data_IF_872638106657
#
_entry.id   IF_872638106657
#
_cell.length_a   1.000
_cell.length_b   1.000
_cell.length_c   1.000
_cell.angle_alpha   90.00
_cell.angle_beta   90.00
_cell.angle_gamma   90.00
#
_symmetry.space_group_name_H-M   'P 1'
#
loop_
_entity.id
_entity.type
_entity.pdbx_description
1 polymer ?
#
# COMPACT_ATOMS: atom_id res chain seq x y z
N UNK A 1 27.45 59.94 -24.58
CA UNK A 1 25.93 59.37 -25.53
C UNK A 1 25.51 58.24 -24.46
N UNK A 2 24.74 59.09 -23.87
CA UNK A 2 24.08 57.99 -22.80
C UNK A 2 22.56 57.61 -23.53
N UNK A 3 22.29 56.34 -23.50
CA UNK A 3 21.08 55.50 -24.07
C UNK A 3 20.48 55.42 -22.29
N UNK A 4 19.58 56.15 -22.47
CA UNK A 4 18.33 55.77 -21.54
C UNK A 4 17.27 54.72 -21.96
N UNK A 5 17.38 53.45 -21.24
CA UNK A 5 16.25 52.65 -21.84
C UNK A 5 14.85 52.77 -20.79
N UNK A 6 14.33 53.49 -21.07
CA UNK A 6 12.83 53.99 -20.86
C UNK A 6 12.27 53.28 -20.01
N UNK A 7 12.16 52.39 -19.24
CA UNK A 7 11.14 51.21 -18.92
C UNK A 7 9.81 51.90 -18.38
N UNK A 8 9.10 51.33 -19.15
CA UNK A 8 7.43 51.99 -19.00
C UNK A 8 6.86 51.07 -17.99
N UNK A 9 7.10 51.82 -16.82
CA UNK A 9 6.59 51.58 -15.33
C UNK A 9 4.85 51.20 -15.00
N UNK A 10 4.60 52.00 -15.57
CA UNK A 10 2.48 51.76 -15.68
C UNK A 10 2.67 50.46 -16.33
N UNK A 11 3.18 49.97 -17.76
CA UNK A 11 2.76 48.52 -18.44
C UNK A 11 3.24 47.46 -18.16
N UNK A 12 4.59 47.72 -16.60
CA UNK A 12 5.38 46.39 -16.11
C UNK A 12 4.17 46.06 -14.59
N UNK A 13 4.04 47.44 -13.79
CA UNK A 13 2.81 47.01 -13.08
C UNK A 13 1.57 46.59 -13.81
N UNK A 14 1.14 46.53 -14.78
CA UNK A 14 -0.43 46.38 -15.11
C UNK A 14 -0.39 45.03 -15.95
N UNK A 15 1.16 44.11 -16.32
CA UNK A 15 1.41 43.25 -16.46
C UNK A 15 1.39 42.18 -15.02
N UNK A 16 1.77 42.14 -14.48
CA UNK A 16 2.53 41.95 -13.28
C UNK A 16 1.15 41.73 -12.13
N UNK A 17 0.34 43.13 -12.13
CA UNK A 17 -1.04 42.80 -11.67
C UNK A 17 -1.98 41.57 -12.25
N UNK A 18 -1.78 41.78 -13.84
CA UNK A 18 -2.85 40.95 -14.15
C UNK A 18 -2.27 39.81 -14.45
N UNK A 19 -0.33 39.22 -14.16
CA UNK A 19 -0.12 38.12 -13.88
C UNK A 19 -0.49 37.57 -12.38
N UNK A 20 -0.86 38.78 -11.51
CA UNK A 20 -1.02 37.58 -9.83
C UNK A 20 -2.39 37.59 -10.05
N UNK A 21 -3.48 38.81 -10.88
CA UNK A 21 -4.73 38.75 -10.63
C UNK A 21 -5.24 36.50 -11.90
N UNK A 22 -4.21 36.76 -12.77
CA UNK A 22 -4.09 35.05 -13.46
C UNK A 22 -3.67 34.22 -12.45
N UNK A 23 -2.48 34.30 -11.38
CA UNK A 23 -2.40 33.05 -10.56
C UNK A 23 -3.65 32.91 -9.65
N UNK A 24 -3.85 34.34 -9.07
CA UNK A 24 -4.97 34.07 -8.14
C UNK A 24 -6.68 33.60 -8.82
N UNK A 25 -6.82 33.70 -10.20
CA UNK A 25 -7.77 32.73 -10.72
C UNK A 25 -7.62 31.33 -10.74
N UNK A 26 -6.52 30.44 -10.66
CA UNK A 26 -6.20 29.22 -10.34
C UNK A 26 -6.13 28.69 -9.31
N UNK A 27 -5.89 29.32 -7.79
CA UNK A 27 -6.04 28.41 -6.71
C UNK A 27 -7.22 28.00 -6.13
N UNK A 28 -7.33 26.60 -6.43
CA UNK A 28 -8.10 25.36 -5.94
C UNK A 28 -8.20 25.59 -4.56
N UNK A 29 -9.39 25.73 -4.27
CA UNK A 29 -9.69 26.01 -2.70
C UNK A 29 -10.23 24.86 -2.48
N UNK A 30 -9.06 23.92 -1.26
CA UNK A 30 -9.22 22.59 -1.09
C UNK A 30 -10.86 22.58 -0.44
N UNK A 31 -10.83 23.62 0.85
CA UNK A 31 -12.81 23.66 1.41
C UNK A 31 -13.47 23.47 0.43
N UNK A 32 -13.81 24.27 -0.45
CA UNK A 32 -14.39 24.41 -1.66
C UNK A 32 -14.93 22.83 -2.47
N UNK A 33 -13.87 21.54 -2.84
CA UNK A 33 -13.74 20.41 -2.94
C UNK A 33 -14.61 19.89 -1.88
N UNK A 34 -14.36 20.18 -0.56
CA UNK A 34 -14.81 19.27 0.58
C UNK A 34 -16.18 19.27 0.72
N UNK A 35 -16.84 20.79 0.68
CA UNK A 35 -18.37 21.40 0.63
C UNK A 35 -18.97 20.53 -0.16
N UNK A 36 -18.44 20.55 -1.50
CA UNK A 36 -19.00 19.95 -2.59
C UNK A 36 -19.47 18.56 -2.72
N UNK A 37 -18.17 17.68 -1.96
CA UNK A 37 -18.15 16.41 -1.79
C UNK A 37 -19.66 16.04 -1.27
N UNK A 38 -19.75 16.88 -0.05
CA UNK A 38 -20.68 16.90 1.51
C UNK A 38 -21.93 16.42 1.26
N UNK A 39 -21.99 16.93 -0.08
CA UNK A 39 -23.42 16.77 -0.71
C UNK A 39 -23.68 15.35 -1.02
N UNK A 40 -22.37 14.44 -1.15
CA UNK A 40 -23.02 12.95 -1.69
C UNK A 40 -22.36 11.75 -0.55
N UNK A 41 -22.26 12.35 0.71
CA UNK A 41 -21.36 11.85 2.04
C UNK A 41 -22.41 10.68 1.81
N UNK A 42 -23.87 11.02 2.45
CA UNK A 42 -24.93 9.97 2.50
C UNK A 42 -25.12 8.73 1.55
N UNK A 43 -24.50 8.98 0.04
CA UNK A 43 -24.73 8.23 -1.32
C UNK A 43 -23.01 6.92 -1.25
N UNK A 44 -22.32 7.81 -0.63
CA UNK A 44 -21.05 6.93 -0.90
C UNK A 44 -20.93 6.25 0.47
N UNK A 45 -21.51 6.63 1.87
CA UNK A 45 -21.59 5.93 2.76
C UNK A 45 -21.98 4.78 2.45
N UNK A 46 -23.74 4.29 2.07
CA UNK A 46 -24.46 3.34 1.60
C UNK A 46 -23.31 2.48 0.27
N UNK A 47 -22.92 3.35 -0.65
CA UNK A 47 -21.77 2.27 -1.53
C UNK A 47 -20.95 1.49 -0.48
N UNK A 48 -20.26 2.47 0.38
CA UNK A 48 -19.21 1.99 0.87
C UNK A 48 -19.83 0.33 2.01
N UNK A 49 -20.69 0.57 2.58
CA UNK A 49 -21.73 -0.21 3.29
C UNK A 49 -21.80 -0.98 2.47
N UNK A 50 -22.78 -1.36 1.41
CA UNK A 50 -23.18 -2.38 0.18
C UNK A 50 -21.79 -3.09 -0.38
N UNK A 51 -20.52 -2.74 -0.33
CA UNK A 51 -19.51 -3.33 -0.51
C UNK A 51 -18.67 -3.86 0.64
N UNK A 52 -18.62 -3.61 1.72
CA UNK A 52 -18.50 -3.96 2.67
C UNK A 52 -19.57 -5.50 3.59
N UNK A 53 -21.01 -5.33 3.25
CA UNK A 53 -21.96 -6.61 3.19
C UNK A 53 -20.91 -7.90 2.12
N UNK A 54 -20.55 -7.44 1.22
CA UNK A 54 -19.90 -8.19 0.48
C UNK A 54 -19.17 -8.60 -0.37
N UNK A 55 -18.07 -8.63 0.47
CA UNK A 55 -16.49 -8.90 0.49
C UNK A 55 -15.74 -9.74 -0.13
N UNK A 56 -14.74 -9.54 -1.34
CA UNK A 56 -14.53 -10.27 -2.59
C UNK A 56 -13.40 -10.48 -2.32
N UNK A 57 -11.94 -11.87 -2.38
CA UNK A 57 -10.75 -11.57 -2.08
C UNK A 57 -9.92 -12.05 -3.30
N UNK A 58 -8.68 -11.34 -3.06
CA UNK A 58 -7.86 -11.74 -4.27
C UNK A 58 -8.27 -11.10 -5.03
N UNK A 59 -8.02 -11.59 -6.58
CA UNK A 59 -8.33 -11.47 -8.09
C UNK A 59 -10.09 -11.61 -8.05
N UNK A 60 -10.41 -12.14 -6.72
CA UNK A 60 -12.13 -12.68 -7.68
C UNK A 60 -12.85 -11.33 -7.10
N UNK A 61 -12.98 -9.95 -7.34
CA UNK A 61 -13.14 -8.67 -6.79
C UNK A 61 -14.37 -8.43 -8.31
N UNK A 62 -14.93 -9.08 -8.86
CA UNK A 62 -15.90 -8.81 -10.19
C UNK A 62 -17.19 -8.44 -9.67
N UNK A 63 -17.69 -8.68 -8.86
CA UNK A 63 -18.88 -8.48 -8.18
C UNK A 63 -18.50 -6.75 -7.71
N UNK A 64 -17.45 -6.54 -6.41
CA UNK A 64 -17.27 -5.02 -6.47
C UNK A 64 -16.48 -4.29 -7.39
N UNK A 65 -16.25 -4.59 -8.46
CA UNK A 65 -16.28 -3.79 -9.75
C UNK A 65 -17.33 -3.63 -10.37
N UNK A 66 -18.43 -4.58 -10.44
CA UNK A 66 -19.46 -4.06 -10.86
C UNK A 66 -20.55 -3.05 -9.91
N UNK A 67 -20.08 -3.21 -8.63
CA UNK A 67 -20.70 -2.39 -7.69
C UNK A 67 -20.01 -0.80 -7.89
N UNK A 68 -18.92 -1.03 -8.40
CA UNK A 68 -18.04 0.48 -8.47
C UNK A 68 -18.54 1.09 -9.97
N UNK A 69 -18.79 0.20 -11.16
CA UNK A 69 -19.23 0.71 -12.17
C UNK A 69 -20.78 1.03 -11.61
N UNK A 70 -21.58 0.69 -11.44
CA UNK A 70 -22.97 1.03 -10.94
C UNK A 70 -22.78 2.30 -10.20
N UNK A 71 -22.09 3.06 -9.49
CA UNK A 71 -22.14 4.22 -8.77
C UNK A 71 -21.46 5.13 -9.52
N UNK A 72 -20.36 4.91 -9.95
CA UNK A 72 -20.07 5.55 -10.98
C UNK A 72 -21.37 6.62 -12.43
N UNK A 73 -21.98 5.20 -12.39
CA UNK A 73 -23.32 5.00 -14.08
C UNK A 73 -24.17 6.44 -13.23
N UNK A 74 -24.34 6.16 -11.54
CA UNK A 74 -25.43 7.09 -11.28
C UNK A 74 -24.84 8.47 -11.59
N UNK A 75 -23.92 8.90 -11.00
CA UNK A 75 -23.26 10.19 -11.39
C UNK A 75 -22.85 10.53 -12.81
N UNK A 76 -23.61 9.72 -13.44
CA UNK A 76 -23.01 10.40 -15.08
C UNK A 76 -21.79 9.81 -15.51
N UNK A 77 -20.76 8.73 -15.05
CA UNK A 77 -19.63 8.60 -15.11
C UNK A 77 -19.68 7.10 -15.79
N UNK A 78 -18.87 7.33 -17.18
CA UNK A 78 -19.07 6.21 -17.79
C UNK A 78 -16.80 5.11 -18.10
N UNK A 79 -17.08 4.29 -18.67
CA UNK A 79 -15.65 4.22 -19.23
C UNK A 79 -14.63 3.37 -18.26
N UNK A 80 -15.25 2.74 -17.14
CA UNK A 80 -14.16 2.01 -15.85
C UNK A 80 -13.85 0.83 -16.94
N UNK A 81 -12.39 0.83 -17.00
CA UNK A 81 -12.53 -0.67 -18.04
C UNK A 81 -11.59 -1.84 -16.62
N UNK A 82 -12.48 -2.84 -16.88
CA UNK A 82 -12.36 -4.00 -16.11
C UNK A 82 -11.70 -5.05 -16.80
N UNK A 83 -11.32 -4.85 -18.00
CA UNK A 83 -10.31 -6.14 -18.46
C UNK A 83 -8.98 -5.67 -19.00
N UNK A 84 -8.60 -4.89 -18.11
CA UNK A 84 -6.90 -4.83 -18.57
C UNK A 84 -6.20 -5.27 -18.07
N UNK A 85 -6.82 -5.71 -16.60
CA UNK A 85 -5.86 -6.38 -15.77
C UNK A 85 -7.06 -7.04 -14.51
N UNK A 86 -6.62 -8.12 -14.32
CA UNK A 86 -7.56 -9.59 -13.40
C UNK A 86 -7.96 -8.58 -12.32
N UNK A 87 -9.49 -8.81 -12.26
CA UNK A 87 -9.95 -8.37 -10.91
C UNK A 87 -9.73 -6.39 -10.71
N UNK A 88 -8.89 -6.17 -11.77
CA UNK A 88 -8.91 -4.56 -11.13
C UNK A 88 -9.84 -3.44 -12.20
N UNK A 89 -9.72 -2.25 -12.07
CA UNK A 89 -10.54 -1.56 -12.97
C UNK A 89 -9.61 -0.18 -12.96
N UNK A 90 -10.05 0.30 -13.74
CA UNK A 90 -9.08 1.86 -14.47
C UNK A 90 -10.14 3.30 -15.36
N UNK A 91 -9.91 3.90 -14.55
CA UNK A 91 -10.93 5.11 -14.90
C UNK A 91 -9.68 6.39 -15.47
N UNK A 92 -9.72 6.73 -17.12
CA UNK A 92 -8.80 8.03 -17.29
C UNK A 92 -9.64 8.91 -17.67
N UNK A 93 -9.72 9.78 -16.30
CA UNK A 93 -9.89 11.27 -16.43
C UNK A 93 -9.48 12.76 -17.50
N UNK A 94 -9.53 12.72 -18.59
CA UNK A 94 -8.75 13.88 -19.14
C UNK A 94 -8.85 15.30 -19.16
N UNK A 95 -8.07 16.08 -18.50
CA UNK A 95 -8.21 17.73 -18.53
C UNK A 95 -8.23 17.92 -19.66
N UNK A 96 -7.92 19.47 -19.73
CA UNK A 96 -7.65 20.27 -20.92
C UNK A 96 -6.95 20.36 -22.25
N UNK A 97 -5.68 19.85 -21.60
CA UNK A 97 -4.18 19.26 -22.30
C UNK A 97 -3.56 18.35 -21.86
N UNK A 98 -3.78 17.32 -22.13
CA UNK A 98 -3.69 15.85 -21.75
C UNK A 98 -1.87 15.65 -21.84
N UNK A 99 -0.70 15.81 -21.20
CA UNK A 99 0.16 16.07 -21.70
C UNK A 99 0.88 15.30 -20.48
N UNK A 100 0.51 15.18 -19.45
CA UNK A 100 1.16 14.61 -18.46
C UNK A 100 -0.06 13.15 -17.60
N UNK A 101 0.10 12.54 -16.97
CA UNK A 101 -0.33 11.77 -16.04
C UNK A 101 -0.26 11.48 -14.51
N UNK A 102 -0.95 11.09 -13.84
CA UNK A 102 -1.00 11.29 -12.81
C UNK A 102 -2.01 9.90 -12.11
N UNK A 103 -1.25 8.56 -11.99
CA UNK A 103 -2.17 8.27 -10.76
C UNK A 103 -2.49 7.99 -9.55
N UNK A 104 -4.12 7.81 -9.65
CA UNK A 104 -4.38 7.46 -8.15
C UNK A 104 -5.04 6.22 -7.48
N UNK A 105 -4.45 5.57 -6.74
CA UNK A 105 -4.82 4.01 -6.55
C UNK A 105 -5.51 3.89 -5.04
N UNK A 106 -6.40 2.90 -5.19
CA UNK A 106 -7.25 2.15 -3.62
C UNK A 106 -7.07 0.62 -4.34
N UNK A 107 -6.81 -0.02 -3.26
CA UNK A 107 -7.37 -1.49 -3.39
C UNK A 107 -8.77 -1.65 -3.18
N UNK A 108 -8.99 -3.18 -3.99
CA UNK A 108 -10.70 -3.15 -3.83
C UNK A 108 -10.83 -4.46 -3.11
N UNK A 109 -9.76 -5.42 -2.90
CA UNK A 109 -9.92 -7.12 -2.30
C UNK A 109 -10.11 -6.67 -0.40
N UNK A 110 -11.02 -7.98 -0.19
CA UNK A 110 -11.05 -8.17 1.27
C UNK A 110 -10.29 -9.56 1.96
N UNK A 111 -10.05 -9.54 2.75
CA UNK A 111 -9.66 -11.20 4.03
C UNK A 111 -10.72 -12.08 4.11
N UNK A 112 -10.03 -13.19 3.56
CA UNK A 112 -10.73 -14.66 4.50
C UNK A 112 -10.84 -14.37 5.74
N UNK A 113 -11.49 -13.93 6.45
CA UNK A 113 -11.95 -12.94 8.14
C UNK A 113 -13.32 -13.47 7.84
N UNK A 114 -13.82 -14.10 9.32
CA UNK A 114 -15.25 -14.51 9.57
C UNK A 114 -15.62 -12.90 10.39
N UNK A 115 -16.24 -12.09 9.68
CA UNK A 115 -16.22 -10.95 10.35
C UNK A 115 -17.33 -11.02 11.79
N UNK A 116 -16.83 -10.31 12.73
CA UNK A 116 -17.54 -10.23 13.89
C UNK A 116 -18.37 -9.10 14.91
N UNK A 117 -17.96 -7.82 13.93
CA UNK A 117 -17.80 -6.21 14.22
C UNK A 117 -19.16 -6.15 14.67
N UNK A 118 -20.20 -7.11 14.48
CA UNK A 118 -21.99 -6.73 14.82
C UNK A 118 -22.60 -5.36 14.26
N UNK A 119 -21.75 -4.65 13.07
CA UNK A 119 -22.69 -3.75 12.53
C UNK A 119 -23.57 -4.12 11.58
N UNK A 120 -24.43 -3.16 11.39
CA UNK A 120 -25.93 -3.77 10.48
C UNK A 120 -25.70 -4.05 9.08
N UNK A 121 -24.43 -4.15 8.49
CA UNK A 121 -23.50 -3.87 7.49
C UNK A 121 -22.74 -5.22 7.48
N UNK A 122 -22.59 -5.74 8.53
CA UNK A 122 -21.89 -7.13 8.65
C UNK A 122 -21.72 -8.04 7.51
N UNK A 123 -20.54 -8.31 6.77
CA UNK A 123 -20.95 -9.69 5.95
C UNK A 123 -20.76 -11.16 6.63
N UNK A 124 -21.76 -11.49 5.49
CA UNK A 124 -22.21 -13.09 5.99
C UNK A 124 -21.73 -14.25 5.26
N UNK A 125 -20.77 -14.00 4.38
CA UNK A 125 -20.01 -14.35 3.26
C UNK A 125 -18.50 -15.55 3.28
N UNK A 126 -18.23 -15.23 5.00
CA UNK A 126 -16.59 -15.89 5.53
C UNK A 126 -15.93 -15.08 5.07
N UNK A 127 -15.73 -13.53 4.75
CA UNK A 127 -14.60 -13.02 4.35
C UNK A 127 -15.15 -11.24 4.82
N UNK A 128 -14.15 -10.84 5.15
CA UNK A 128 -14.57 -9.56 5.73
C UNK A 128 -13.11 -8.15 4.85
N UNK A 129 -13.77 -6.74 4.33
CA UNK A 129 -13.25 -6.10 4.40
C UNK A 129 -12.47 -5.71 5.78
N UNK A 130 -11.80 -6.25 6.61
CA UNK A 130 -10.89 -6.18 8.17
C UNK A 130 -9.57 -5.34 7.63
N UNK A 131 -9.33 -4.53 6.50
CA UNK A 131 -8.36 -3.81 6.07
C UNK A 131 -8.68 -2.43 5.51
N UNK A 132 -9.54 -2.28 5.62
CA UNK A 132 -10.78 -0.61 5.27
C UNK A 132 -10.63 -0.77 3.56
N UNK A 133 -10.55 -1.50 2.66
CA UNK A 133 -10.41 -1.15 1.28
C UNK A 133 -11.50 -0.50 0.81
N UNK A 134 -12.75 -1.16 1.65
CA UNK A 134 -14.28 -0.51 1.02
C UNK A 134 -14.00 0.65 1.65
N UNK A 135 -13.90 1.58 2.16
CA UNK A 135 -13.16 2.60 2.47
C UNK A 135 -12.04 3.30 1.30
N UNK A 136 -11.30 2.79 1.38
CA UNK A 136 -10.59 2.81 0.05
C UNK A 136 -11.29 3.49 -1.35
N UNK A 137 -11.48 2.44 -1.80
CA UNK A 137 -12.41 2.65 -3.14
C UNK A 137 -13.12 3.58 -3.26
N UNK A 138 -14.19 3.93 -2.20
CA UNK A 138 -15.13 5.17 -1.81
C UNK A 138 -14.68 6.48 -1.98
N UNK A 139 -13.16 6.49 -1.60
CA UNK A 139 -12.63 7.85 -1.31
C UNK A 139 -12.18 8.11 -2.28
N UNK A 140 -11.71 7.22 -3.57
CA UNK A 140 -11.17 7.36 -4.74
C UNK A 140 -12.34 7.38 -5.39
N UNK A 141 -13.70 7.09 -5.39
CA UNK A 141 -15.19 7.09 -6.09
C UNK A 141 -15.17 8.87 -5.40
N UNK A 142 -15.05 9.30 -4.77
CA UNK A 142 -15.26 10.57 -4.08
C UNK A 142 -14.56 11.55 -5.41
N UNK A 143 -12.85 11.32 -5.03
CA UNK A 143 -12.38 11.94 -5.87
C UNK A 143 -12.36 12.04 -7.11
N UNK A 144 -12.95 11.23 -7.84
CA UNK A 144 -13.36 10.82 -9.54
C UNK A 144 -14.59 11.97 -9.55
N UNK A 145 -15.60 11.93 -8.80
CA UNK A 145 -17.14 12.93 -8.86
C UNK A 145 -16.69 13.76 -9.41
N UNK A 146 -15.76 14.32 -8.16
CA UNK A 146 -15.40 15.99 -8.25
C UNK A 146 -14.35 16.14 -9.37
N UNK A 147 -13.23 15.06 -9.71
CA UNK A 147 -12.55 15.62 -10.86
C UNK A 147 -13.23 15.34 -12.53
N UNK A 148 -13.89 14.73 -12.48
CA UNK A 148 -15.03 14.46 -13.62
C UNK A 148 -15.73 15.82 -13.67
N UNK A 149 -16.26 16.10 -12.99
CA UNK A 149 -17.07 17.41 -12.90
C UNK A 149 -16.14 18.78 -13.38
N UNK A 150 -15.04 19.21 -12.68
CA UNK A 150 -14.02 19.93 -12.88
C UNK A 150 -12.94 19.47 -13.68
N UNK A 151 -13.10 19.75 -15.37
CA UNK A 151 -12.05 18.80 -15.94
C UNK A 151 -11.13 20.12 -16.53
N UNK A 152 -11.21 21.48 -16.06
CA UNK A 152 -10.22 22.26 -17.05
C UNK A 152 -9.21 22.77 -15.82
N UNK A 153 -8.59 21.08 -16.17
CA UNK A 153 -7.00 21.10 -15.47
C UNK A 153 -5.99 20.26 -16.31
N UNK A 154 -4.46 20.60 -16.41
CA UNK A 154 -4.06 20.24 -17.41
C UNK A 154 -3.64 18.45 -17.10
N UNK A 155 -3.63 17.63 -17.98
CA UNK A 155 -3.07 16.63 -18.05
C UNK A 155 -3.92 15.26 -18.04
N UNK A 156 -3.95 14.16 -17.07
CA UNK A 156 -5.17 13.14 -17.06
C UNK A 156 -4.42 12.90 -15.47
N UNK A 157 -5.86 12.24 -15.40
CA UNK A 157 -5.88 11.10 -13.90
C UNK A 157 -6.05 9.93 -14.32
N UNK A 158 -4.94 8.79 -13.94
CA UNK A 158 -5.67 7.05 -14.18
C UNK A 158 -5.81 7.01 -12.68
N UNK A 159 -7.38 6.82 -12.59
CA UNK A 159 -7.97 6.09 -11.54
C UNK A 159 -7.33 4.52 -11.01
N UNK A 160 -6.99 3.80 -10.31
CA UNK A 160 -6.87 2.87 -10.44
C UNK A 160 -7.18 2.12 -9.22
N UNK A 161 -8.27 1.19 -9.21
CA UNK A 161 -9.17 0.00 -8.11
C UNK A 161 -8.34 -1.45 -8.58
N UNK A 162 -7.47 -1.61 -7.52
CA UNK A 162 -6.62 -2.90 -7.61
C UNK A 162 -6.95 -4.05 -6.58
N UNK A 163 -7.00 -4.72 -7.13
CA UNK A 163 -6.97 -5.90 -6.76
C UNK A 163 -5.82 -6.92 -6.07
N UNK A 164 -6.27 -8.29 -5.06
CA UNK A 164 -5.31 -8.81 -4.46
C UNK A 164 -4.12 -8.49 -4.04
N UNK A 165 -4.32 -7.05 -3.38
CA UNK A 165 -3.46 -6.57 -2.96
C UNK A 165 -3.11 -7.25 -1.07
N UNK A 166 -3.97 -8.10 -0.74
CA UNK A 166 -3.75 -8.77 0.27
C UNK A 166 -2.63 -10.22 0.34
N UNK A 167 -2.42 -10.21 -0.75
CA UNK A 167 -1.53 -11.83 -1.24
C UNK A 167 -0.27 -10.94 -2.02
N UNK A 168 -0.16 -9.53 -2.03
CA UNK A 168 0.91 -9.02 -2.78
C UNK A 168 1.10 -9.26 -4.09
N UNK A 169 0.24 -9.54 -5.00
CA UNK A 169 0.10 -9.79 -6.13
C UNK A 169 -0.49 -9.10 -7.30
N UNK A 170 -1.56 -7.97 -6.88
CA UNK A 170 -2.40 -6.93 -7.76
C UNK A 170 -1.38 -5.84 -8.01
N UNK A 171 -0.36 -5.49 -7.91
CA UNK A 171 0.21 -4.38 -7.92
C UNK A 171 1.47 -4.81 -9.22
N UNK A 172 1.61 -5.61 -9.29
CA UNK A 172 2.72 -6.64 -10.41
C UNK A 172 1.76 -6.59 -11.68
N UNK A 173 0.45 -6.95 -11.14
CA UNK A 173 -0.78 -7.78 -12.33
C UNK A 173 -0.73 -6.26 -13.07
N UNK A 174 -0.91 -4.99 -12.17
CA UNK A 174 -1.28 -3.86 -12.99
C UNK A 174 -0.51 -2.94 -14.14
N UNK A 175 1.06 -3.79 -13.15
CA UNK A 175 2.55 -3.15 -14.02
C UNK A 175 2.39 -3.96 -15.12
N UNK A 176 1.96 -5.10 -14.69
CA UNK A 176 2.19 -6.36 -16.82
C UNK A 176 1.50 -5.91 -17.33
N UNK A 177 -0.14 -5.63 -17.16
CA UNK A 177 -1.03 -4.60 -18.17
C UNK A 177 -0.74 -3.73 -19.01
N UNK A 178 0.57 -2.78 -18.35
CA UNK A 178 1.29 -1.72 -19.48
C UNK A 178 0.47 -0.97 -19.28
N UNK A 179 -0.83 -0.55 -18.56
CA UNK A 179 -1.34 0.64 -18.41
C UNK A 179 -0.47 1.79 -18.44
N UNK A 180 0.45 1.62 -17.39
CA UNK A 180 1.60 2.85 -17.07
C UNK A 180 2.06 3.39 -18.31
N UNK A 181 2.20 2.57 -19.28
CA UNK A 181 3.33 2.75 -20.62
C UNK A 181 1.63 3.21 -21.15
N UNK A 182 1.04 2.60 -21.46
CA UNK A 182 -0.23 3.15 -22.51
C UNK A 182 -0.67 4.44 -22.07
N UNK A 183 -0.28 5.42 -20.33
CA UNK A 183 -1.31 6.31 -20.42
C UNK A 183 -0.38 7.51 -20.49
N UNK A 184 1.32 7.23 -20.43
CA UNK A 184 2.23 7.82 -20.11
C UNK A 184 2.59 8.35 -18.45
N UNK A 185 1.91 7.57 -17.59
CA UNK A 185 1.84 7.66 -15.91
C UNK A 185 3.33 8.25 -15.85
N UNK A 186 3.23 9.49 -14.62
CA UNK A 186 4.48 10.36 -14.55
C UNK A 186 5.11 9.39 -12.85
N UNK A 187 3.88 9.65 -12.45
CA UNK A 187 3.62 9.80 -10.41
C UNK A 187 2.59 8.75 -10.20
N UNK A 188 2.52 8.16 -9.03
CA UNK A 188 1.31 7.45 -8.45
C UNK A 188 1.01 7.98 -6.88
N UNK A 189 0.12 7.83 -6.58
CA UNK A 189 -0.40 8.46 -5.33
C UNK A 189 -1.17 7.18 -4.75
N UNK A 190 -1.13 6.52 -3.44
CA UNK A 190 -2.06 6.06 -2.50
C UNK A 190 -1.56 6.27 -1.39
N UNK A 191 -2.80 5.54 -0.55
CA UNK A 191 -3.65 5.68 0.94
C UNK A 191 -4.06 4.59 1.61
N UNK A 192 -3.57 3.86 2.99
CA UNK A 192 -4.14 3.59 3.82
C UNK A 192 -4.52 4.40 5.02
N UNK A 193 -5.99 3.43 5.30
CA UNK A 193 -7.00 3.98 6.72
C UNK A 193 -5.73 3.60 7.80
N UNK A 194 -5.50 4.10 8.56
CA UNK A 194 -4.82 3.77 10.08
C UNK A 194 -5.66 4.43 11.38
N UNK A 195 -5.83 2.98 11.76
CA UNK A 195 -6.78 3.14 12.82
C UNK A 195 -5.76 3.92 14.21
N UNK A 196 -4.83 3.87 14.35
CA UNK A 196 -3.68 4.55 15.31
C UNK A 196 -4.09 5.81 15.19
N UNK A 197 -4.29 6.52 14.35
CA UNK A 197 -4.10 7.92 13.93
C UNK A 197 -6.14 8.23 14.04
N UNK A 198 -5.97 9.70 14.60
CA UNK A 198 -7.48 10.20 14.84
C UNK A 198 -8.20 10.23 13.37
N UNK A 199 -9.38 10.41 13.17
CA UNK A 199 -10.18 11.02 12.15
C UNK A 199 -9.92 12.28 11.78
N UNK A 200 -9.54 12.89 10.47
CA UNK A 200 -8.98 14.15 10.21
C UNK A 200 -7.94 14.60 10.35
N UNK A 201 -7.06 13.37 10.67
CA UNK A 201 -5.56 13.50 10.59
C UNK A 201 -5.11 12.48 9.42
N UNK A 202 -3.64 13.20 8.90
CA UNK A 202 -2.76 12.52 7.35
C UNK A 202 -1.70 12.32 8.05
N UNK A 203 -1.08 11.23 7.89
CA UNK A 203 0.42 11.17 8.04
C UNK A 203 1.25 10.60 6.93
N UNK A 204 2.99 11.11 7.09
CA UNK A 204 3.87 11.13 5.61
C UNK A 204 5.05 10.49 6.46
N UNK A 205 6.00 9.76 5.43
CA UNK A 205 7.18 9.48 5.69
C UNK A 205 8.03 9.63 4.48
N UNK A 206 8.98 10.59 4.27
CA UNK A 206 9.53 10.37 3.08
C UNK A 206 10.52 8.99 3.21
N UNK A 207 10.92 8.65 2.36
CA UNK A 207 11.95 7.30 2.12
C UNK A 207 11.30 6.08 2.78
N UNK A 208 11.61 5.11 3.37
CA UNK A 208 11.07 3.92 3.38
C UNK A 208 9.97 4.06 4.66
N UNK A 209 8.53 3.43 4.35
CA UNK A 209 7.57 3.99 4.92
C UNK A 209 6.61 2.57 5.13
N UNK A 210 6.69 1.43 4.88
CA UNK A 210 6.17 0.06 4.98
C UNK A 210 7.36 -0.61 4.66
N UNK A 211 7.47 -2.06 5.63
CA UNK A 211 8.28 -3.18 5.63
C UNK A 211 8.39 -4.09 4.20
N UNK A 212 9.44 -4.30 3.29
CA UNK A 212 9.35 -5.50 2.86
C UNK A 212 8.87 -6.43 3.62
N UNK A 213 8.52 -7.14 2.80
CA UNK A 213 7.77 -8.57 3.37
C UNK A 213 8.37 -9.93 2.63
N UNK A 214 8.99 -10.58 3.58
CA UNK A 214 9.48 -12.24 2.58
C UNK A 214 9.01 -13.58 3.55
N UNK A 215 9.09 -14.62 2.83
CA UNK A 215 8.87 -16.00 3.39
C UNK A 215 10.07 -16.35 3.17
N UNK A 216 9.99 -17.64 4.49
CA UNK A 216 11.28 -18.81 3.89
C UNK A 216 11.15 -20.26 4.50
N UNK A 217 11.35 -21.00 4.27
CA UNK A 217 11.29 -22.46 4.98
C UNK A 217 12.59 -22.72 4.82
N UNK A 218 12.96 -23.87 6.01
CA UNK A 218 14.12 -24.63 6.32
C UNK A 218 13.63 -26.19 6.35
N UNK A 219 14.40 -26.75 5.47
CA UNK A 219 14.07 -28.17 5.65
C UNK A 219 14.72 -29.14 6.33
N UNK A 220 15.34 -29.40 7.40
CA UNK A 220 16.45 -30.31 7.66
C UNK A 220 16.25 -32.02 7.55
N UNK A 221 17.16 -32.70 6.39
CA UNK A 221 16.79 -34.02 6.29
C UNK A 221 17.81 -34.63 6.66
N UNK A 222 17.29 -35.59 8.21
CA UNK A 222 17.78 -36.62 8.33
C UNK A 222 17.68 -38.29 8.06
N UNK A 223 17.88 -39.27 8.69
CA UNK A 223 17.44 -40.56 8.21
C UNK A 223 16.65 -40.70 9.93
N UNK A 224 15.38 -41.17 9.69
CA UNK A 224 14.81 -41.74 10.67
C UNK A 224 14.79 -42.72 11.53
N UNK A 225 14.97 -43.57 12.62
CA UNK A 225 15.16 -44.35 13.43
C UNK A 225 14.46 -45.14 14.65
N UNK A 226 14.57 -45.97 15.02
CA UNK A 226 13.87 -46.11 16.57
C UNK A 226 14.29 -45.42 17.64
N UNK A 227 13.83 -44.37 18.46
CA UNK A 227 14.27 -43.48 19.27
C UNK A 227 15.50 -44.43 20.56
N UNK A 228 15.39 -45.77 20.14
CA UNK A 228 16.26 -46.23 21.39
C UNK A 228 17.26 -46.85 20.89
N UNK A 229 17.40 -46.69 19.51
CA UNK A 229 18.33 -47.11 18.15
C UNK A 229 19.18 -45.61 17.38
N UNK A 230 19.40 -44.61 18.46
CA UNK A 230 19.87 -43.51 17.39
C UNK A 230 21.19 -43.13 16.55
N UNK A 231 21.83 -44.58 17.04
CA UNK A 231 23.26 -44.63 16.12
C UNK A 231 22.96 -44.99 14.59
N UNK A 232 21.59 -45.67 14.63
CA UNK A 232 21.36 -46.34 13.17
C UNK A 232 20.84 -45.05 12.33
N UNK A 233 20.36 -43.93 12.97
CA UNK A 233 19.47 -42.87 11.81
C UNK A 233 20.52 -41.64 12.21
N UNK A 234 20.41 -40.96 11.46
CA UNK A 234 20.53 -39.51 11.45
C UNK A 234 19.57 -38.44 12.03
N UNK A 235 19.37 -38.01 13.52
CA UNK A 235 18.58 -37.24 13.60
C UNK A 235 18.68 -35.83 13.58
N UNK A 236 17.24 -35.28 12.47
CA UNK A 236 17.39 -34.23 12.16
C UNK A 236 17.07 -32.67 13.31
N UNK A 237 16.43 -33.21 14.41
CA UNK A 237 15.56 -32.46 15.70
C UNK A 237 16.40 -31.84 16.15
N UNK A 238 18.22 -31.97 16.47
CA UNK A 238 19.19 -32.07 17.60
C UNK A 238 20.04 -30.14 16.10
N UNK A 239 19.89 -30.71 15.24
CA UNK A 239 20.96 -29.79 13.79
C UNK A 239 19.83 -28.58 13.87
N UNK A 240 18.25 -29.10 13.36
CA UNK A 240 17.24 -28.39 13.05
C UNK A 240 17.11 -26.90 14.81
N UNK A 241 17.73 -27.33 16.14
CA UNK A 241 17.66 -26.68 17.05
C UNK A 241 18.79 -25.82 17.34
N UNK A 242 19.89 -26.01 16.56
CA UNK A 242 21.13 -25.88 16.19
C UNK A 242 21.16 -24.60 15.57
N UNK A 243 20.36 -24.67 14.30
CA UNK A 243 20.01 -23.80 12.93
C UNK A 243 18.71 -22.91 13.87
N UNK A 244 18.28 -23.18 14.18
CA UNK A 244 17.11 -22.16 14.88
C UNK A 244 18.12 -21.28 16.04
N UNK A 245 19.04 -21.78 16.80
CA UNK A 245 19.52 -20.80 17.81
C UNK A 245 20.63 -19.88 17.12
N UNK A 246 21.24 -19.96 16.11
CA UNK A 246 21.90 -19.24 14.69
C UNK A 246 21.50 -18.25 14.33
N UNK A 247 19.81 -18.94 14.01
CA UNK A 247 19.37 -17.43 12.97
C UNK A 247 19.14 -16.55 14.24
N UNK A 248 18.29 -16.58 15.54
CA UNK A 248 18.00 -16.00 16.55
C UNK A 248 19.33 -14.78 16.60
N UNK A 249 21.00 -15.33 16.18
CA UNK A 249 21.82 -14.11 16.40
C UNK A 249 22.12 -13.26 15.20
N UNK A 250 21.44 -13.57 13.77
CA UNK A 250 21.41 -13.27 12.75
C UNK A 250 21.31 -11.54 12.82
N UNK A 251 20.21 -10.86 13.17
CA UNK A 251 20.06 -9.49 13.52
C UNK A 251 20.78 -8.50 13.99
N UNK A 252 21.26 -9.47 15.39
CA UNK A 252 21.90 -8.81 16.44
C UNK A 252 23.49 -8.79 16.14
N UNK A 253 24.01 -9.80 15.47
CA UNK A 253 25.28 -10.06 15.32
C UNK A 253 26.31 -9.53 13.81
N UNK A 254 25.03 -9.85 12.66
CA UNK A 254 25.84 -10.10 11.25
C UNK A 254 24.69 -8.52 10.21
N UNK A 255 23.81 -8.30 11.22
CA UNK A 255 23.27 -6.52 10.61
C UNK A 255 24.08 -5.46 11.11
N UNK A 256 23.98 -4.54 10.18
CA UNK A 256 24.24 -2.80 10.90
C UNK A 256 23.16 -2.57 12.05
N UNK A 257 23.68 -2.29 13.46
CA UNK A 257 22.62 -2.36 14.68
C UNK A 257 22.05 -0.93 13.94
N UNK A 258 22.52 0.16 13.30
CA UNK A 258 21.60 1.36 12.75
C UNK A 258 20.22 0.95 11.92
N UNK A 259 20.40 -0.63 10.94
CA UNK A 259 19.27 -0.48 10.03
C UNK A 259 18.64 -2.19 11.20
N UNK A 260 17.01 -1.23 10.85
CA UNK A 260 15.70 -2.11 11.65
C UNK A 260 15.57 -3.76 10.59
N UNK A 261 15.46 -4.83 10.72
CA UNK A 261 14.83 -5.95 10.58
C UNK A 261 14.50 -6.99 11.48
N UNK A 262 13.51 -7.29 10.82
CA UNK A 262 12.66 -8.92 11.84
C UNK A 262 12.76 -9.98 10.94
N UNK A 263 13.19 -11.09 11.84
CA UNK A 263 14.13 -12.58 11.00
C UNK A 263 13.17 -13.26 12.27
N UNK A 264 11.96 -13.85 11.97
CA UNK A 264 10.74 -14.77 12.82
C UNK A 264 10.75 -16.18 12.48
N UNK A 265 11.20 -17.00 12.99
CA UNK A 265 10.32 -18.43 12.46
C UNK A 265 9.05 -18.82 13.50
N UNK A 266 8.75 -19.16 12.51
CA UNK A 266 6.68 -18.78 13.02
C UNK A 266 6.47 -20.37 13.09
N UNK A 267 6.72 -21.47 12.39
CA UNK A 267 6.76 -22.91 12.99
C UNK A 267 8.15 -23.61 12.68
N UNK A 268 7.76 -24.75 13.99
CA UNK A 268 9.05 -25.79 13.59
C UNK A 268 8.27 -26.86 13.90
N UNK A 269 8.39 -28.19 12.83
CA UNK A 269 7.45 -29.20 13.01
C UNK A 269 8.72 -30.10 12.34
N UNK A 270 8.06 -31.09 12.98
CA UNK A 270 8.42 -33.04 12.35
C UNK A 270 7.86 -32.93 11.27
N UNK A 271 8.63 -33.41 10.34
CA UNK A 271 8.01 -34.13 9.25
C UNK A 271 7.75 -35.64 9.53
N UNK A 272 6.96 -36.97 8.86
CA UNK A 272 7.23 -37.95 9.18
C UNK A 272 6.28 -38.78 10.34
N UNK A 273 6.67 -39.32 11.29
CA UNK A 273 6.33 -40.04 12.26
C UNK A 273 5.73 -38.65 13.61
N UNK A 274 4.55 -38.84 14.32
CA UNK A 274 3.94 -38.64 15.68
C UNK A 274 4.64 -39.56 16.74
N UNK A 275 4.64 -40.68 16.41
CA UNK A 275 4.98 -41.78 17.33
C UNK A 275 6.06 -41.11 18.96
N UNK A 276 6.23 -41.79 19.81
CA UNK A 276 7.04 -41.22 20.69
C UNK A 276 8.51 -42.18 20.80
N UNK A 277 8.64 -43.09 20.11
CA UNK A 277 9.96 -44.18 20.04
C UNK A 277 10.21 -43.72 18.77
N UNK A 278 10.01 -42.55 17.92
CA UNK A 278 10.66 -42.42 16.58
C UNK A 278 11.33 -41.28 16.54
N UNK A 279 12.37 -41.46 15.40
CA UNK A 279 13.26 -40.19 15.33
C UNK A 279 12.44 -39.94 13.78
N UNK A 280 12.47 -38.81 13.60
CA UNK A 280 11.91 -38.13 12.46
C UNK A 280 12.60 -38.37 10.86
N UNK A 281 12.05 -37.89 9.77
CA UNK A 281 13.45 -38.21 8.73
C UNK A 281 13.76 -36.64 8.59
N UNK A 282 12.56 -35.89 8.66
CA UNK A 282 13.17 -34.53 8.72
C UNK A 282 12.14 -33.69 9.65
N UNK A 283 12.99 -32.47 9.72
CA UNK A 283 12.38 -30.94 10.59
C UNK A 283 11.89 -30.08 9.45
N UNK A 284 11.04 -29.41 9.42
CA UNK A 284 10.42 -28.33 9.11
C UNK A 284 10.44 -27.16 9.54
N UNK A 285 10.92 -25.82 9.67
CA UNK A 285 10.69 -24.50 10.23
C UNK A 285 10.36 -23.77 8.85
N UNK A 286 9.64 -22.46 8.93
CA UNK A 286 8.65 -21.52 8.32
C UNK A 286 9.26 -20.40 9.16
N UNK A 287 9.11 -19.29 8.04
CA UNK A 287 8.91 -18.18 8.63
C UNK A 287 8.81 -17.03 7.92
N UNK A 288 9.24 -15.53 8.55
CA UNK A 288 9.22 -14.52 7.77
C UNK A 288 10.30 -13.52 7.98
N UNK A 289 10.40 -12.62 7.03
CA UNK A 289 11.64 -11.63 7.01
C UNK A 289 10.70 -10.22 6.84
N UNK A 290 11.39 -9.23 7.45
CA UNK A 290 11.05 -7.53 7.43
C UNK A 290 12.47 -6.79 7.41
N UNK A 291 12.54 -5.89 6.49
CA UNK A 291 13.69 -4.94 5.88
C UNK A 291 12.57 -3.65 5.60
N UNK A 292 13.60 -2.55 5.40
CA UNK A 292 13.71 -1.54 4.59
C UNK A 292 14.56 -1.46 3.52
N UNK A 293 15.74 -2.20 4.07
CA UNK A 293 16.70 -1.71 3.31
C UNK A 293 16.95 -3.38 2.27
N UNK A 294 17.00 -3.19 1.34
CA UNK A 294 17.62 -3.89 0.08
C UNK A 294 18.83 -4.30 0.27
N UNK A 295 20.07 -4.19 0.77
CA UNK A 295 21.43 -5.21 0.85
C UNK A 295 21.19 -5.71 2.41
N UNK A 296 20.40 -4.96 3.17
CA UNK A 296 20.02 -6.37 4.39
C UNK A 296 19.02 -7.32 4.19
N UNK A 297 18.36 -7.39 3.10
CA UNK A 297 17.33 -8.30 2.37
C UNK A 297 18.49 -9.23 1.85
N UNK A 298 19.26 -8.43 1.00
CA UNK A 298 19.89 -9.42 0.39
C UNK A 298 21.13 -10.66 1.28
N UNK A 299 21.54 -9.63 2.58
CA UNK A 299 22.37 -10.11 3.69
C UNK A 299 21.46 -11.29 4.00
N UNK A 300 20.22 -11.07 4.58
CA UNK A 300 19.58 -11.94 5.48
C UNK A 300 19.13 -13.17 4.53
N UNK A 301 19.17 -13.00 3.30
CA UNK A 301 18.85 -14.07 2.06
C UNK A 301 20.19 -15.30 2.78
N UNK A 302 21.35 -14.99 2.22
CA UNK A 302 22.38 -15.70 2.07
C UNK A 302 23.03 -16.16 3.28
N UNK A 303 22.25 -14.98 4.10
CA UNK A 303 23.20 -15.94 6.25
C UNK A 303 22.21 -17.01 6.33
N UNK A 304 20.69 -17.13 5.98
CA UNK A 304 19.72 -17.66 6.02
C UNK A 304 20.34 -19.39 5.68
N UNK A 305 20.40 -19.38 3.95
CA UNK A 305 21.03 -20.26 3.69
C UNK A 305 22.04 -20.49 4.12
N UNK A 306 23.44 -19.95 3.95
CA UNK A 306 24.81 -20.28 4.47
C UNK A 306 24.55 -21.03 6.02
N UNK A 307 23.76 -20.26 7.15
CA UNK A 307 23.76 -20.85 8.40
C UNK A 307 23.44 -22.22 8.21
N UNK A 308 22.18 -22.45 7.27
CA UNK A 308 21.20 -23.68 7.62
C UNK A 308 22.15 -24.57 6.79
N UNK A 309 22.80 -24.77 5.80
CA UNK A 309 23.75 -25.56 5.32
C UNK A 309 24.72 -25.96 5.86
N UNK A 310 25.05 -24.65 6.56
CA UNK A 310 26.94 -24.87 7.40
C UNK A 310 26.95 -25.72 8.46
N UNK A 311 25.56 -25.18 9.27
CA UNK A 311 25.27 -26.31 10.47
C UNK A 311 24.76 -27.81 9.88
N UNK A 312 24.03 -28.13 9.38
CA UNK A 312 23.67 -29.62 8.65
C UNK A 312 24.89 -30.34 7.94
N UNK A 313 25.83 -29.47 7.19
CA UNK A 313 26.55 -30.17 6.74
C UNK A 313 27.67 -30.66 8.12
N UNK A 314 27.77 -29.89 9.30
CA UNK A 314 28.73 -30.54 9.98
C UNK A 314 28.55 -31.46 10.34
N UNK A 315 27.18 -31.95 10.77
CA UNK A 315 26.48 -32.84 11.00
C UNK A 315 26.26 -34.14 10.25
N UNK A 316 26.70 -34.25 8.77
CA UNK A 316 26.97 -35.09 7.78
C UNK A 316 25.31 -34.92 7.10
N UNK A 317 24.34 -33.88 7.34
CA UNK A 317 23.07 -34.23 6.89
C UNK A 317 22.51 -32.88 6.02
N UNK A 318 21.72 -32.44 4.95
CA UNK A 318 21.25 -31.66 4.40
C UNK A 318 20.32 -30.53 5.83
N UNK A 319 20.54 -29.10 4.88
CA UNK A 319 19.30 -28.35 5.17
C UNK A 319 18.92 -27.97 3.36
N UNK A 320 17.67 -28.03 3.46
CA UNK A 320 17.46 -27.22 2.18
C UNK A 320 16.25 -26.21 2.34
N UNK A 321 16.79 -24.76 1.97
CA UNK A 321 16.24 -23.57 2.50
C UNK A 321 15.78 -22.88 1.40
N UNK A 322 14.02 -22.35 1.12
CA UNK A 322 13.60 -21.55 -0.04
C UNK A 322 13.74 -20.36 0.63
N UNK A 323 14.07 -18.96 -0.16
CA UNK A 323 13.63 -17.91 0.30
C UNK A 323 13.03 -17.33 -1.04
N UNK A 324 11.77 -16.99 -0.60
CA UNK A 324 10.54 -16.18 -1.54
C UNK A 324 10.51 -14.86 -0.66
N UNK A 325 10.80 -13.59 -1.68
CA UNK A 325 11.03 -12.56 -2.19
C UNK A 325 9.52 -12.29 -2.35
N UNK A 326 8.63 -11.76 -1.58
CA UNK A 326 7.13 -11.39 -1.97
C UNK A 326 7.18 -9.69 -2.46
N UNK A 327 7.25 -8.63 -1.84
CA UNK A 327 7.24 -7.06 -1.83
C UNK A 327 8.61 -6.66 -1.20
N UNK A 328 8.80 -5.47 -2.22
CA UNK A 328 9.92 -4.84 -1.48
C UNK A 328 9.18 -3.56 -0.34
N UNK A 329 10.27 -2.92 0.48
CA UNK A 329 9.73 -1.76 1.05
C UNK A 329 9.04 -0.43 0.39
N UNK A 330 7.74 -0.15 0.99
CA UNK A 330 7.38 1.17 0.31
C UNK A 330 8.31 2.18 0.57
N UNK A 331 9.11 2.61 -0.35
CA UNK A 331 10.24 4.02 -0.09
C UNK A 331 9.50 4.81 -1.09
N UNK A 332 8.83 5.92 -0.06
CA UNK A 332 8.45 7.13 -0.33
C UNK A 332 9.34 8.02 -1.70
N UNK A 333 9.27 8.60 -2.56
CA UNK A 333 9.93 9.54 -3.15
C UNK A 333 9.86 10.76 -2.12
N UNK A 334 11.46 11.23 -1.94
CA UNK A 334 11.20 12.59 -1.04
C UNK A 334 10.53 14.06 -1.75
N UNK A 335 10.71 13.99 -2.76
CA UNK A 335 9.99 15.35 -3.64
C UNK A 335 8.47 15.13 -3.66
N UNK A 336 7.99 14.04 -3.98
CA UNK A 336 6.89 13.97 -4.01
C UNK A 336 5.88 14.24 -2.51
N UNK A 337 6.72 13.12 -1.56
CA UNK A 337 6.35 13.11 0.14
C UNK A 337 6.54 14.90 0.67
N UNK A 338 7.47 15.33 0.09
CA UNK A 338 6.95 17.19 0.39
C UNK A 338 5.83 17.88 -0.32
N UNK A 339 5.68 17.65 -1.61
CA UNK A 339 4.54 18.33 -2.17
C UNK A 339 3.31 17.63 -1.92
N UNK A 340 3.20 16.12 -1.66
CA UNK A 340 1.64 15.88 -1.09
C UNK A 340 1.57 16.24 0.49
N UNK A 341 2.60 16.45 0.95
CA UNK A 341 2.87 16.97 2.49
C UNK A 341 2.18 18.12 2.31
N UNK A 342 2.88 19.58 2.03
CA UNK A 342 2.13 20.91 1.52
C UNK A 342 0.98 20.92 1.16
N UNK A 343 0.55 20.09 0.46
CA UNK A 343 -1.43 19.83 -0.04
C UNK A 343 -1.76 19.21 1.00
N UNK A 344 -1.69 18.61 2.22
CA UNK A 344 -2.22 18.12 3.00
C UNK A 344 -2.06 19.13 3.86
N UNK A 345 -1.39 20.14 4.45
CA UNK A 345 -1.53 20.89 5.06
C UNK A 345 -2.38 22.05 4.76
N UNK A 346 -2.78 22.41 3.75
CA UNK A 346 -4.07 23.40 3.27
C UNK A 346 -5.09 22.20 3.13
N UNK A 347 -5.56 21.29 2.78
CA UNK A 347 -6.65 20.29 3.03
C UNK A 347 -7.04 19.99 4.90
N UNK A 348 -6.02 19.55 5.36
CA UNK A 348 -6.30 18.86 6.77
C UNK A 348 -6.07 20.56 8.19
N UNK A 349 -5.08 21.24 7.39
CA UNK A 349 -5.02 21.98 8.32
C UNK A 349 -3.04 21.45 8.84
N UNK A 350 -2.20 22.15 9.30
CA UNK A 350 -0.59 22.05 9.42
C UNK A 350 -0.88 21.02 10.73
N UNK A 351 -1.40 21.31 12.01
CA UNK A 351 -1.74 20.49 12.83
C UNK A 351 -2.03 19.35 12.94
N UNK A 352 -2.71 18.96 11.73
CA UNK A 352 -3.18 17.75 11.28
C UNK A 352 -2.56 16.92 10.87
N UNK A 353 -1.22 17.37 9.97
CA UNK A 353 -0.40 16.89 9.31
C UNK A 353 0.48 16.09 9.80
N UNK A 354 0.62 14.69 10.09
CA UNK A 354 1.90 14.56 11.03
C UNK A 354 2.46 13.77 10.12
N UNK A 355 4.41 13.88 10.30
CA UNK A 355 5.16 13.33 10.01
C UNK A 355 5.45 12.12 10.80
N UNK A 356 5.58 10.67 10.30
CA UNK A 356 5.59 9.12 11.21
C UNK A 356 7.11 9.57 11.34
N UNK A 357 7.88 9.48 12.21
CA UNK A 357 9.12 9.46 12.84
C UNK A 357 10.15 8.02 12.38
N UNK A 358 8.93 7.04 12.68
CA UNK A 358 9.15 5.02 12.35
C UNK A 358 8.75 4.22 11.19
N UNK A 359 9.01 4.02 10.04
CA UNK A 359 8.39 3.24 9.22
C UNK A 359 7.32 2.05 10.03
N UNK A 360 6.22 1.64 9.34
CA UNK A 360 5.64 0.76 9.84
C UNK A 360 6.40 -0.46 9.25
N UNK A 361 6.33 -1.74 10.17
CA UNK A 361 6.46 -2.97 10.09
C UNK A 361 5.46 -4.24 9.15
N UNK A 362 4.67 -3.19 8.70
CA UNK A 362 4.09 -4.18 7.82
C UNK A 362 3.65 -3.68 6.72
N UNK A 363 3.46 -4.58 4.94
CA UNK A 363 3.81 -4.42 3.98
C UNK A 363 2.49 -4.05 3.25
N UNK A 364 2.72 -3.26 2.24
CA UNK A 364 2.01 -3.16 0.80
C UNK A 364 2.53 -3.78 -0.28
N UNK A 365 1.81 -3.84 -1.20
CA UNK A 365 2.38 -3.87 -2.90
C UNK A 365 2.40 -2.96 -3.16
N UNK A 366 2.23 -1.42 -2.77
CA UNK A 366 2.32 -0.30 -3.71
C UNK A 366 3.14 -0.21 -4.04
N UNK A 367 4.79 -1.25 -2.94
CA UNK A 367 6.14 -0.87 -3.47
C UNK A 367 6.54 -1.75 -4.88
N UNK A 368 5.56 -2.11 -5.37
CA UNK A 368 6.29 -2.90 -6.70
C UNK A 368 5.60 -1.68 -7.83
N UNK A 369 4.99 -0.76 -7.56
CA UNK A 369 4.58 0.72 -8.42
C UNK A 369 6.00 2.04 -8.34
N UNK A 370 6.45 1.23 -6.99
CA UNK A 370 7.76 2.71 -6.77
C UNK A 370 8.86 1.94 -7.40
N UNK A 371 8.73 0.25 -7.81
CA UNK A 371 9.95 -0.15 -8.69
C UNK A 371 9.99 0.96 -10.31
N UNK A 372 8.67 0.98 -11.06
CA UNK A 372 8.41 1.61 -11.83
C UNK A 372 8.54 3.39 -12.20
N UNK A 373 7.78 3.72 -11.30
CA UNK A 373 7.24 5.38 -10.89
C UNK A 373 7.57 5.88 -9.34
N UNK A 374 8.15 6.82 -9.62
CA UNK A 374 8.27 8.08 -8.17
C UNK A 374 6.71 7.75 -7.62
N UNK A 375 6.70 7.30 -6.76
CA UNK A 375 5.04 7.59 -6.18
C UNK A 375 5.09 7.74 -4.81
N UNK A 376 4.21 8.45 -3.77
CA UNK A 376 4.28 8.68 -2.47
C UNK A 376 2.83 7.75 -1.95
N UNK A 377 3.36 7.52 -1.03
CA UNK A 377 1.98 6.40 -0.38
C UNK A 377 1.99 7.03 1.28
N UNK A 378 0.71 7.15 1.87
CA UNK A 378 0.50 8.04 2.91
C UNK A 378 -1.03 7.33 3.82
N UNK A 379 -0.67 7.77 5.20
CA UNK A 379 -1.78 7.30 6.34
C UNK A 379 -3.16 7.92 6.32
N UNK A 380 -4.21 7.82 6.38
CA UNK A 380 -5.61 8.40 6.70
C UNK A 380 -5.95 7.86 7.95
N UNK A 381 -6.15 9.21 9.23
CA UNK A 381 -6.29 8.36 9.90
C UNK A 381 -7.93 8.39 10.31
N UNK A 382 -8.56 6.89 11.00
CA UNK A 382 -9.88 6.67 11.15
C UNK A 382 -10.35 6.23 12.53
N UNK A 383 -9.44 6.35 13.20
CA UNK A 383 -9.77 6.36 14.67
C UNK A 383 -10.78 7.01 15.57
N UNK A 384 -11.68 6.56 16.24
CA UNK A 384 -12.32 7.87 17.04
C UNK A 384 -12.42 7.02 18.41
N UNK A 385 -13.87 7.21 19.00
CA UNK A 385 -14.44 6.70 20.07
C UNK A 385 -15.06 5.31 20.07
N UNK A 386 -15.55 4.99 18.61
CA UNK A 386 -16.51 4.06 18.25
C UNK A 386 -15.69 2.82 17.47
N UNK A 387 -14.68 3.25 16.67
CA UNK A 387 -13.42 2.81 15.67
C UNK A 387 -12.03 2.98 16.29
N UNK A 388 -12.08 1.64 17.10
CA UNK A 388 -10.64 1.48 17.70
C UNK A 388 -10.32 0.35 17.25
N UNK A 389 -10.59 -0.72 16.56
CA UNK A 389 -10.29 -1.80 16.05
C UNK A 389 -9.10 -1.88 15.08
N UNK A 390 -8.22 -2.56 15.45
CA UNK A 390 -6.80 -2.93 14.75
C UNK A 390 -7.35 -3.99 13.22
N UNK A 391 -6.07 -2.91 12.18
CA UNK A 391 -6.37 -3.67 10.97
C UNK A 391 -6.09 -5.03 11.28
N UNK A 392 -7.38 -6.18 9.92
CA UNK A 392 -6.78 -7.67 10.39
C UNK A 392 -7.65 -8.21 11.73
N UNK A 393 -8.72 -7.72 12.37
CA UNK A 393 -9.21 -7.46 13.39
C UNK A 393 -10.63 -8.08 12.68
N UNK A 394 -11.53 -9.41 13.49
CA UNK A 394 -12.49 -9.46 12.80
C UNK A 394 -13.89 -8.63 13.46
N UNK A 395 -13.56 -7.64 13.98
CA UNK A 395 -14.01 -6.69 14.92
C UNK A 395 -13.99 -5.64 14.05
N UNK A 396 -13.10 -5.25 13.25
CA UNK A 396 -13.00 -3.85 12.69
C UNK A 396 -14.00 -3.08 12.00
N UNK A 397 -14.66 -2.10 12.12
CA UNK A 397 -14.89 -1.30 11.16
C UNK A 397 -14.28 -0.37 10.62
N UNK A 398 -14.72 0.50 9.05
CA UNK A 398 -14.54 1.69 8.88
C UNK A 398 -14.57 3.06 8.89
N UNK A 399 -14.24 3.99 9.74
CA UNK A 399 -14.93 5.19 10.01
C UNK A 399 -15.14 6.23 8.62
N UNK A 400 -16.37 5.99 8.27
CA UNK A 400 -17.13 7.02 7.53
C UNK A 400 -16.74 8.68 7.67
N UNK A 401 -16.59 8.96 8.27
CA UNK A 401 -16.10 10.23 8.51
C UNK A 401 -14.59 10.74 7.74
N UNK A 402 -13.87 9.69 7.33
CA UNK A 402 -12.76 9.98 6.55
C UNK A 402 -12.77 9.77 5.25
N UNK A 403 -13.92 9.28 4.81
CA UNK A 403 -14.29 9.22 3.16
C UNK A 403 -14.28 10.49 2.78
N UNK A 404 -14.70 11.53 2.99
CA UNK A 404 -15.10 13.57 2.72
C UNK A 404 -13.87 13.80 2.31
N UNK A 405 -13.20 13.37 3.38
CA UNK A 405 -11.79 14.62 3.86
C UNK A 405 -10.57 13.87 2.78
N UNK A 406 -10.45 12.53 3.15
CA UNK A 406 -9.75 11.78 2.15
C UNK A 406 -10.46 11.95 0.26
N UNK A 407 -11.08 11.82 -0.39
CA UNK A 407 -11.54 11.70 -1.40
C UNK A 407 -11.74 13.20 -2.06
N UNK A 408 -11.33 14.42 -1.16
CA UNK A 408 -10.98 15.71 -1.35
C UNK A 408 -9.38 16.19 -1.76
N UNK A 409 -8.70 15.22 -0.21
CA UNK A 409 -7.43 15.43 -0.62
C UNK A 409 -6.51 14.59 -1.90
N UNK A 410 -7.51 13.56 -2.03
CA UNK A 410 -6.89 12.93 -3.70
C UNK A 410 -7.08 13.67 -4.69
N UNK A 411 -8.73 14.76 -5.25
CA UNK A 411 -8.39 15.45 -5.93
C UNK A 411 -8.09 16.82 -5.67
N UNK A 412 -7.69 17.18 -4.44
CA UNK A 412 -6.95 18.36 -4.95
C UNK A 412 -5.22 18.27 -5.15
N UNK A 413 -4.92 17.34 -4.63
CA UNK A 413 -3.40 16.50 -5.05
C UNK A 413 -2.85 16.06 -6.19
N UNK A 414 -4.00 15.87 -6.90
CA UNK A 414 -4.11 15.58 -8.38
C UNK A 414 -3.94 16.58 -9.28
N UNK A 415 -4.76 17.54 -9.01
CA UNK A 415 -5.06 19.17 -9.40
C UNK A 415 -3.48 19.90 -9.60
N UNK A 416 -2.97 19.87 -8.22
CA UNK A 416 -1.66 20.85 -8.02
C UNK A 416 -0.49 20.25 -8.62
N UNK A 417 -0.33 18.38 -8.06
CA UNK A 417 0.82 17.90 -8.90
C UNK A 417 0.76 17.69 -10.46
N UNK A 418 -0.55 17.96 -11.30
CA UNK A 418 -0.70 18.22 -12.65
C UNK A 418 -0.07 19.81 -13.02
N UNK A 419 -0.42 20.59 -12.15
CA UNK A 419 -0.19 22.08 -12.39
C UNK A 419 1.67 21.92 -12.33
N UNK A 420 2.10 21.45 -11.20
CA UNK A 420 3.30 21.40 -11.08
C UNK A 420 4.22 20.79 -12.43
N UNK A 421 3.84 19.28 -12.58
CA UNK A 421 4.11 19.05 -13.83
C UNK A 421 3.98 19.73 -15.17
N UNK A 422 3.25 20.86 -15.52
CA UNK A 422 3.13 21.59 -16.24
C UNK A 422 3.91 22.77 -16.57
N UNK A 423 4.15 23.29 -15.03
CA UNK A 423 5.37 24.11 -14.95
C UNK A 423 6.61 24.21 -15.09
N UNK A 424 6.89 22.49 -14.68
CA UNK A 424 8.22 22.23 -15.13
C UNK A 424 9.08 21.99 -16.59
N UNK A 425 7.95 22.53 -17.32
CA UNK A 425 8.20 22.26 -19.03
C UNK A 425 8.68 23.36 -19.70
#
# INVERSE_FOLDING_TARGET
MLLTIGLDLPRMTLYLIKLSQLKMKNTIDPESIRQELQQYESRLISFRKTVHENPEVGFNTRGTLARIKSILEQFGISGLDTETSPGSGFLLIEGNRPEATVALRADIDALPIEEKSGCEWASKNGNAHSCGHDGHQTWLIAAIIYLVKHRDFPGRILCIFQADEENVAGAQSVIDSGVFQKYGVKEIYGAHNEPSLNVGTIAFKAGPTMAACDLFSIRVVGVGTHGARPNFGKDPLPVATEIYNALQSLVSRTLDPLKSAVVSVCSFNTEGSRAYNIIPDSVKMIGTVRTFDESIRDTIEEELTRRSQGIAAAYGIKAETVYERRVSAVNNDPELTKDAKEAADRCFGAQNVIELAEPYMISEDFSSYQKVLPGCFFFIGVKDSEHKEALHSPYFDFNDKALIPAGAFFSYLALERLNKLQEAK
#
